data_IF_090484347586
#
_entry.id   IF_090484347586
#
_cell.length_a   1.000
_cell.length_b   1.000
_cell.length_c   1.000
_cell.angle_alpha   90.00
_cell.angle_beta   90.00
_cell.angle_gamma   90.00
#
_symmetry.space_group_name_H-M   'P 1'
#
loop_
_entity.id
_entity.type
_entity.pdbx_description
1 polymer ?
#
# COMPACT_ATOMS: atom_id res chain seq x y z
N UNK A 1 -8.56 21.42 15.28
CA UNK A 1 -9.50 21.14 16.23
C UNK A 1 -9.64 19.97 17.05
N UNK A 2 -9.20 19.69 17.93
CA UNK A 2 -8.85 18.51 19.00
C UNK A 2 -10.25 17.95 19.37
N UNK A 3 -10.66 16.69 19.25
CA UNK A 3 -11.63 16.09 19.93
C UNK A 3 -11.09 15.77 21.42
N UNK A 4 -12.12 16.40 22.29
CA UNK A 4 -11.74 16.09 23.74
C UNK A 4 -12.85 14.91 24.03
N UNK A 5 -12.15 14.08 24.73
CA UNK A 5 -12.73 12.58 25.44
C UNK A 5 -13.19 12.88 27.00
N UNK A 6 -14.34 12.79 27.68
CA UNK A 6 -14.73 12.71 28.83
C UNK A 6 -14.20 11.50 29.59
N UNK A 7 -14.85 10.30 29.04
CA UNK A 7 -14.26 9.30 29.76
C UNK A 7 -13.91 8.07 28.56
N UNK A 8 -12.86 7.94 28.24
CA UNK A 8 -12.42 6.88 27.39
C UNK A 8 -11.05 6.29 27.49
N UNK A 9 -11.13 5.06 27.54
CA UNK A 9 -10.71 4.23 27.96
C UNK A 9 -9.42 3.74 26.67
N UNK A 10 -10.23 3.85 25.86
CA UNK A 10 -9.60 3.13 24.56
C UNK A 10 -9.83 4.31 23.49
N UNK A 11 -8.43 4.71 22.92
CA UNK A 11 -8.33 5.42 21.60
C UNK A 11 -7.93 4.99 20.28
N UNK A 12 -8.79 5.09 19.35
CA UNK A 12 -7.70 4.60 18.18
C UNK A 12 -7.62 5.55 17.24
N UNK A 13 -5.63 6.10 17.19
CA UNK A 13 -5.42 7.47 16.60
C UNK A 13 -5.16 6.70 15.07
N UNK A 14 -5.92 7.37 13.59
CA UNK A 14 -5.35 7.37 12.72
C UNK A 14 -3.37 7.41 12.09
N UNK A 15 -3.06 6.83 11.60
CA UNK A 15 -1.68 7.07 11.80
C UNK A 15 -1.50 8.52 10.82
N UNK A 16 -2.13 9.38 10.38
CA UNK A 16 -2.11 11.10 9.98
C UNK A 16 -2.18 11.85 11.17
N UNK A 17 -3.01 11.56 12.18
CA UNK A 17 -2.55 12.19 13.47
C UNK A 17 -1.43 11.40 14.49
N UNK A 18 0.03 11.55 14.18
CA UNK A 18 0.96 11.27 14.06
C UNK A 18 1.55 12.51 15.66
N UNK A 19 0.76 13.50 15.83
CA UNK A 19 1.32 14.44 16.97
C UNK A 19 0.05 14.82 18.13
N UNK A 20 0.00 14.18 19.40
CA UNK A 20 -1.10 14.31 20.08
C UNK A 20 -0.39 14.88 21.26
N UNK A 21 -0.90 15.39 22.63
CA UNK A 21 -0.75 15.45 24.51
C UNK A 21 -1.89 15.35 24.85
N UNK A 22 -1.65 14.48 25.60
CA UNK A 22 -2.03 14.22 27.18
C UNK A 22 -2.15 15.56 28.27
N UNK A 23 -3.65 15.93 28.39
CA UNK A 23 -3.64 16.93 29.67
C UNK A 23 -4.29 16.56 30.75
N UNK A 24 -3.31 16.17 31.77
CA UNK A 24 -4.38 15.46 32.97
C UNK A 24 -3.91 16.51 34.49
N UNK A 25 -5.17 16.41 35.20
CA UNK A 25 -4.77 17.08 36.69
C UNK A 25 -5.99 16.00 37.62
N UNK A 26 -5.20 16.33 38.82
CA UNK A 26 -5.64 15.25 39.58
C UNK A 26 -7.18 15.83 40.69
N UNK A 27 -8.03 15.20 40.84
CA UNK A 27 -9.28 16.06 41.76
C UNK A 27 -8.87 16.89 43.14
N UNK A 28 -7.31 16.70 43.22
CA UNK A 28 -7.07 17.41 45.14
C UNK A 28 -6.77 18.58 44.75
N UNK A 29 -7.87 19.86 44.70
CA UNK A 29 -7.88 21.42 44.70
C UNK A 29 -7.47 21.96 45.53
N UNK A 30 -7.39 20.86 46.86
CA UNK A 30 -6.39 21.90 48.15
C UNK A 30 -5.36 22.15 47.99
N UNK A 31 -4.30 21.17 47.62
CA UNK A 31 -2.93 21.36 47.11
C UNK A 31 -2.27 21.08 46.06
N UNK A 32 -3.06 21.17 45.29
CA UNK A 32 -2.54 21.27 43.17
C UNK A 32 -1.15 21.37 42.84
N UNK A 33 -0.82 22.33 43.53
CA UNK A 33 0.60 22.93 43.52
C UNK A 33 2.26 22.16 43.96
N UNK A 34 1.46 21.55 44.88
CA UNK A 34 2.41 20.24 45.64
C UNK A 34 2.55 18.83 45.18
N UNK A 35 1.82 18.16 44.22
CA UNK A 35 1.30 17.25 43.97
C UNK A 35 2.23 16.85 42.61
N UNK A 36 3.34 16.28 42.92
CA UNK A 36 4.09 15.52 41.34
C UNK A 36 3.37 14.46 40.60
N UNK A 37 3.71 14.15 39.36
CA UNK A 37 2.68 13.27 38.46
C UNK A 37 4.01 12.71 37.43
N UNK A 38 4.06 11.37 37.90
CA UNK A 38 4.79 10.01 36.92
C UNK A 38 3.65 10.22 35.77
N UNK A 39 4.13 10.16 34.51
CA UNK A 39 3.47 9.08 33.47
C UNK A 39 4.57 8.42 32.69
N UNK A 40 3.90 8.03 32.06
CA UNK A 40 4.51 6.51 31.04
C UNK A 40 4.09 6.18 30.03
N UNK A 41 4.20 6.33 28.31
CA UNK A 41 3.99 5.85 27.60
C UNK A 41 4.58 3.92 27.13
N UNK A 42 4.18 3.47 27.75
CA UNK A 42 4.05 1.69 27.25
C UNK A 42 4.61 1.77 26.08
N UNK A 43 5.28 1.19 25.38
CA UNK A 43 5.42 0.64 24.16
C UNK A 43 6.34 1.92 23.31
N UNK A 44 6.56 2.75 24.36
CA UNK A 44 7.71 4.20 23.59
C UNK A 44 8.53 4.15 24.61
N UNK A 45 8.37 4.82 25.68
CA UNK A 45 9.31 5.18 26.92
C UNK A 45 9.77 4.22 27.44
N UNK A 46 11.09 4.18 27.67
CA UNK A 46 11.72 3.09 28.42
C UNK A 46 11.92 3.37 29.83
N UNK A 47 11.41 4.40 30.53
CA UNK A 47 11.10 4.70 31.73
C UNK A 47 10.48 5.50 31.81
N UNK A 48 9.86 5.75 33.15
CA UNK A 48 8.12 6.89 33.56
C UNK A 48 9.35 8.18 33.60
N UNK A 49 8.49 9.69 33.01
CA UNK A 49 8.64 10.56 33.30
C UNK A 49 8.14 11.23 34.25
N UNK A 50 9.04 12.23 35.10
CA UNK A 50 8.82 12.55 36.35
C UNK A 50 8.27 13.75 36.10
N UNK A 51 7.15 14.42 36.37
CA UNK A 51 6.72 15.58 36.35
C UNK A 51 6.19 16.83 37.17
N UNK A 52 6.72 18.03 37.22
CA UNK A 52 6.55 18.85 38.23
C UNK A 52 4.79 19.16 38.55
N UNK A 53 4.30 19.90 39.20
CA UNK A 53 3.22 20.49 39.85
C UNK A 53 2.45 20.72 38.34
N UNK A 54 3.54 22.02 37.74
CA UNK A 54 3.18 22.83 37.04
C UNK A 54 2.99 21.93 34.98
N UNK A 55 3.59 21.02 35.05
CA UNK A 55 3.70 20.05 33.96
C UNK A 55 3.04 19.14 34.12
N UNK A 56 1.62 19.76 33.47
CA UNK A 56 0.62 18.54 33.30
C UNK A 56 -0.08 18.50 31.73
N UNK A 57 0.96 18.45 30.96
CA UNK A 57 1.05 18.15 28.92
C UNK A 57 1.81 17.11 29.12
N UNK A 58 1.75 15.62 28.41
CA UNK A 58 2.73 14.69 27.94
C UNK A 58 2.69 15.00 26.48
N UNK A 59 3.41 15.27 25.53
CA UNK A 59 3.45 15.30 24.19
C UNK A 59 4.10 13.89 23.96
N UNK A 60 3.41 13.55 22.43
CA UNK A 60 4.45 12.55 21.79
C UNK A 60 3.96 12.38 20.51
N UNK A 61 5.05 12.45 19.75
CA UNK A 61 4.92 12.46 18.40
C UNK A 61 6.22 11.24 17.47
N UNK A 62 5.28 10.97 16.06
CA UNK A 62 6.00 9.96 15.14
C UNK A 62 5.44 8.35 15.97
N UNK A 63 4.91 8.36 16.46
CA UNK A 63 4.88 6.79 16.97
C UNK A 63 4.16 6.22 15.92
N UNK A 64 5.03 4.89 16.14
CA UNK A 64 4.84 3.88 15.20
C UNK A 64 3.39 2.80 15.18
N UNK A 65 3.07 2.69 14.30
CA UNK A 65 1.07 1.87 14.64
C UNK A 65 1.76 0.17 15.46
N UNK A 66 0.77 0.91 16.06
CA UNK A 66 0.80 -0.39 17.79
C UNK A 66 0.02 -0.22 18.60
N UNK A 67 0.13 -1.22 19.78
CA UNK A 67 -0.65 -0.78 20.49
C UNK A 67 -0.12 0.19 21.96
N UNK A 68 0.02 0.99 22.43
CA UNK A 68 -0.07 2.02 23.20
C UNK A 68 -0.63 1.74 24.82
N UNK A 69 -0.03 2.02 26.05
CA UNK A 69 -0.94 2.44 27.02
C UNK A 69 0.07 3.22 27.86
N UNK A 70 -1.35 4.57 27.67
CA UNK A 70 -0.60 5.45 28.42
C UNK A 70 -0.94 5.49 30.14
N UNK A 71 0.12 5.48 30.59
CA UNK A 71 -0.24 5.61 32.50
C UNK A 71 0.04 6.81 33.01
N UNK A 72 -0.69 7.24 33.81
CA UNK A 72 -0.59 8.37 34.62
C UNK A 72 0.06 8.35 36.48
N UNK A 73 0.58 8.33 36.94
CA UNK A 73 0.58 8.53 38.81
C UNK A 73 0.62 9.73 39.13
N UNK A 74 -0.26 10.00 40.08
CA UNK A 74 0.07 11.21 41.15
C UNK A 74 0.82 10.80 42.20
N UNK A 75 1.77 12.06 42.55
CA UNK A 75 2.43 11.86 43.72
C UNK A 75 2.45 12.94 44.83
N UNK A 76 2.02 12.80 46.11
CA UNK A 76 1.41 13.73 46.77
C UNK A 76 2.93 13.90 47.53
N UNK A 77 3.02 15.30 48.43
CA UNK A 77 3.99 16.07 48.95
C UNK A 77 4.36 14.55 50.38
N UNK A 78 3.45 14.15 50.80
CA UNK A 78 3.88 12.96 52.03
C UNK A 78 4.13 12.08 51.08
N UNK A 79 4.30 11.66 50.01
CA UNK A 79 5.30 10.74 49.16
C UNK A 79 4.55 9.70 49.01
N UNK A 80 2.82 9.87 49.32
CA UNK A 80 2.03 9.03 48.85
C UNK A 80 2.05 8.81 46.92
N UNK A 81 2.17 7.77 46.61
CA UNK A 81 1.68 7.81 45.45
C UNK A 81 0.78 7.18 44.69
N UNK A 82 -0.32 7.14 44.10
CA UNK A 82 -1.44 6.35 43.81
C UNK A 82 -0.99 5.33 42.46
N UNK A 83 -1.60 3.57 43.43
CA UNK A 83 -1.01 2.94 42.16
C UNK A 83 -2.02 3.02 41.02
N UNK A 84 -1.45 2.01 39.87
CA UNK A 84 -2.36 1.75 38.46
C UNK A 84 -3.72 1.63 38.45
N UNK A 85 -3.74 1.22 39.74
CA UNK A 85 -5.43 0.69 39.74
C UNK A 85 -6.54 2.15 40.05
N UNK A 86 -5.46 3.05 40.85
CA UNK A 86 -6.37 4.15 41.57
C UNK A 86 -5.93 5.55 40.25
N UNK A 87 -5.01 5.16 39.61
CA UNK A 87 -4.68 6.72 38.27
C UNK A 87 -5.03 6.21 37.35
N UNK A 88 -4.79 6.99 36.20
CA UNK A 88 -5.40 6.73 34.81
C UNK A 88 -4.54 5.89 33.79
N UNK A 89 -5.38 5.06 33.41
CA UNK A 89 -4.59 4.05 32.44
C UNK A 89 -5.57 4.26 31.29
N UNK A 90 -4.84 4.81 29.81
CA UNK A 90 -5.64 4.69 28.45
C UNK A 90 -4.66 4.01 27.35
N UNK A 91 -5.62 3.27 27.27
CA UNK A 91 -4.94 2.10 25.90
C UNK A 91 -5.10 2.50 24.68
N UNK A 92 -4.15 2.93 23.67
CA UNK A 92 -3.70 3.92 22.37
C UNK A 92 -3.56 2.85 21.78
N UNK A 93 -3.76 2.86 20.65
CA UNK A 93 -4.05 1.84 19.37
C UNK A 93 -3.93 3.05 18.36
N UNK A 94 -2.55 2.99 17.45
CA UNK A 94 -2.30 3.60 16.50
C UNK A 94 -2.46 2.70 15.00
N UNK A 95 -3.41 3.20 14.57
CA UNK A 95 -3.61 2.24 13.25
C UNK A 95 -2.58 2.83 11.93
N UNK A 96 -2.17 1.39 11.85
CA UNK A 96 -1.35 1.44 10.08
C UNK A 96 -2.11 1.78 9.21
N UNK A 97 -0.72 2.75 8.37
CA UNK A 97 -0.93 3.38 7.16
C UNK A 97 -2.01 2.71 6.23
N UNK A 98 -2.82 3.35 5.51
CA UNK A 98 -4.19 2.87 4.87
C UNK A 98 -3.38 2.69 3.46
N UNK A 99 -1.99 2.97 2.75
CA UNK A 99 -1.37 3.17 1.59
C UNK A 99 -0.14 1.61 1.68
N UNK A 100 0.00 1.16 2.95
CA UNK A 100 0.73 -0.26 3.17
C UNK A 100 -0.48 -1.40 2.91
N UNK A 101 -1.49 -1.12 2.68
CA UNK A 101 -2.51 -2.45 2.31
C UNK A 101 -2.46 -3.31 1.23
N UNK A 102 -2.55 -4.56 1.50
CA UNK A 102 -2.43 -5.59 0.33
C UNK A 102 -2.52 -5.11 -1.21
N UNK A 103 -3.89 -4.55 -0.98
CA UNK A 103 -4.60 -4.47 -2.70
C UNK A 103 -3.70 -3.61 -3.14
N UNK A 104 -2.84 -2.71 -2.98
CA UNK A 104 -1.90 -1.80 -3.97
C UNK A 104 -1.26 -2.43 -4.04
N UNK A 105 -0.28 -4.03 -3.63
CA UNK A 105 0.21 -4.61 -4.44
C UNK A 105 -0.50 -5.83 -4.83
N UNK A 106 -1.34 -6.21 -4.56
CA UNK A 106 -2.06 -6.64 -5.85
C UNK A 106 -2.69 -5.91 -7.38
N UNK A 107 -2.93 -4.84 -6.96
CA UNK A 107 -2.90 -3.59 -8.46
C UNK A 107 -1.94 -3.82 -9.02
N UNK A 108 -0.57 -3.61 -8.63
CA UNK A 108 0.82 -3.64 -9.35
C UNK A 108 1.15 -4.78 -9.66
N UNK A 109 0.64 -5.86 -9.24
CA UNK A 109 0.60 -7.18 -9.39
C UNK A 109 -0.24 -7.59 -10.91
N UNK A 110 -1.31 -7.15 -10.70
CA UNK A 110 -2.31 -7.17 -11.55
C UNK A 110 -2.21 -6.26 -13.03
N UNK A 111 -1.29 -5.12 -12.72
CA UNK A 111 -1.17 -4.15 -13.83
C UNK A 111 0.29 -4.87 -14.62
N UNK A 112 1.10 -5.64 -13.90
CA UNK A 112 2.50 -6.06 -14.29
C UNK A 112 1.64 -7.59 -15.19
N UNK A 113 1.17 -8.09 -14.63
CA UNK A 113 0.52 -9.21 -15.05
C UNK A 113 -0.02 -8.86 -16.62
N UNK A 114 -0.73 -7.77 -16.57
CA UNK A 114 -2.00 -7.64 -17.72
C UNK A 114 -1.39 -6.93 -18.68
N UNK A 115 0.10 -6.01 -18.24
CA UNK A 115 1.29 -5.84 -19.07
C UNK A 115 2.18 -6.67 -19.93
N UNK A 116 2.30 -8.11 -19.25
CA UNK A 116 2.70 -9.23 -20.00
C UNK A 116 2.18 -9.58 -20.79
N UNK A 117 0.76 -9.95 -20.44
CA UNK A 117 -0.28 -10.37 -21.22
C UNK A 117 -0.26 -9.95 -21.84
N UNK A 118 -0.94 -8.42 -22.66
CA UNK A 118 -0.83 -7.42 -23.18
C UNK A 118 0.55 -7.86 -24.52
N UNK A 119 1.53 -7.48 -23.77
CA UNK A 119 2.53 -7.51 -24.66
C UNK A 119 2.90 -9.02 -25.29
N UNK A 120 2.68 -10.41 -24.56
CA UNK A 120 2.49 -11.24 -25.21
C UNK A 120 1.71 -11.77 -26.67
N UNK A 121 0.32 -11.27 -26.24
CA UNK A 121 -0.63 -11.32 -27.65
C UNK A 121 -0.07 -10.32 -28.54
N UNK A 122 0.16 -9.02 -28.51
CA UNK A 122 0.36 -8.12 -29.11
C UNK A 122 1.84 -8.80 -29.86
N UNK A 123 2.21 -9.56 -29.21
CA UNK A 123 3.72 -10.11 -30.18
C UNK A 123 3.20 -11.33 -30.95
N UNK A 124 2.60 -12.26 -30.32
CA UNK A 124 1.66 -13.39 -30.94
C UNK A 124 0.84 -12.64 -32.37
N UNK A 125 0.74 -12.24 -32.05
CA UNK A 125 -0.73 -11.32 -33.65
C UNK A 125 0.48 -11.14 -34.29
N UNK A 126 1.09 -10.69 -34.44
CA UNK A 126 2.27 -10.01 -35.43
C UNK A 126 2.79 -10.75 -35.75
N UNK A 127 3.51 -11.75 -35.28
CA UNK A 127 3.65 -13.13 -36.25
C UNK A 127 2.49 -13.79 -37.05
N UNK A 128 1.57 -14.01 -36.22
CA UNK A 128 0.79 -14.84 -37.22
C UNK A 128 0.30 -13.67 -38.18
N UNK A 129 -0.18 -12.37 -38.16
CA UNK A 129 -0.18 -11.96 -38.87
C UNK A 129 1.00 -11.87 -40.45
N UNK A 130 2.18 -11.82 -39.72
CA UNK A 130 3.44 -12.27 -40.56
C UNK A 130 3.03 -13.74 -41.80
N UNK A 131 3.26 -14.80 -40.43
CA UNK A 131 2.64 -15.96 -41.00
C UNK A 131 1.57 -16.03 -42.39
N UNK A 132 0.96 -15.45 -42.06
CA UNK A 132 -0.37 -15.11 -42.97
C UNK A 132 0.16 -14.59 -44.37
N UNK A 133 0.50 -12.88 -44.09
CA UNK A 133 0.96 -12.58 -45.42
C UNK A 133 2.23 -13.24 -46.18
N UNK A 134 2.53 -14.18 -45.68
CA UNK A 134 3.95 -14.88 -46.47
C UNK A 134 3.00 -16.21 -46.95
N UNK A 135 2.21 -16.69 -46.59
CA UNK A 135 1.56 -17.92 -46.86
C UNK A 135 0.47 -17.17 -48.24
N UNK A 136 -0.25 -16.60 -48.23
CA UNK A 136 -0.56 -15.61 -48.78
C UNK A 136 0.15 -15.48 -50.54
N UNK A 137 1.31 -14.33 -50.11
CA UNK A 137 2.46 -14.50 -50.97
C UNK A 137 2.36 -15.96 -51.66
N UNK A 138 3.09 -17.21 -50.78
CA UNK A 138 3.35 -18.12 -51.43
C UNK A 138 2.24 -18.68 -52.58
N UNK A 139 1.11 -18.93 -52.03
CA UNK A 139 -0.33 -19.02 -52.65
C UNK A 139 -0.18 -18.32 -54.09
N UNK A 140 0.38 -17.20 -54.25
CA UNK A 140 0.51 -16.11 -55.33
C UNK A 140 1.13 -16.34 -56.25
N UNK A 141 2.19 -16.70 -55.67
CA UNK A 141 4.03 -17.50 -56.79
C UNK A 141 3.64 -18.80 -57.28
N UNK A 142 2.96 -19.89 -56.63
CA UNK A 142 2.61 -21.07 -57.35
C UNK A 142 1.41 -20.76 -58.06
N UNK A 143 0.56 -19.99 -57.99
CA UNK A 143 -0.66 -19.55 -58.85
C UNK A 143 0.02 -19.08 -60.30
N UNK A 144 0.68 -17.72 -60.17
CA UNK A 144 1.32 -17.25 -61.16
C UNK A 144 2.46 -18.37 -62.21
N UNK A 145 3.25 -19.07 -61.38
CA UNK A 145 3.94 -20.52 -62.25
C UNK A 145 3.08 -21.23 -62.88
N UNK A 146 1.55 -21.27 -62.48
CA UNK A 146 0.95 -22.32 -63.17
C UNK A 146 0.35 -21.74 -64.11
N UNK A 147 -0.44 -20.48 -63.76
CA UNK A 147 -0.62 -19.79 -65.70
C UNK A 147 -0.03 -19.95 -66.66
N UNK A 148 1.57 -19.35 -65.93
CA UNK A 148 2.55 -19.05 -66.76
C UNK A 148 3.08 -20.35 -67.58
N UNK A 149 3.51 -21.88 -66.86
CA UNK A 149 3.36 -23.13 -67.13
C UNK A 149 2.19 -23.69 -68.33
N UNK A 150 1.25 -23.59 -67.96
CA UNK A 150 -0.05 -23.66 -68.64
C UNK A 150 -0.09 -23.14 -70.00
N UNK A 151 0.06 -21.83 -70.21
CA UNK A 151 0.00 -20.79 -71.10
C UNK A 151 1.34 -21.12 -72.08
N UNK A 152 2.41 -21.51 -71.34
CA UNK A 152 3.39 -21.64 -72.24
C UNK A 152 3.46 -22.84 -73.37
N UNK A 153 2.71 -24.32 -72.38
CA UNK A 153 2.68 -25.41 -73.09
C UNK A 153 2.01 -25.45 -73.80
N UNK A 154 0.59 -24.49 -73.89
CA UNK A 154 -0.56 -24.63 -74.71
C UNK A 154 0.38 -23.88 -76.30
N UNK A 155 1.41 -22.70 -76.28
CA UNK A 155 2.32 -22.34 -77.29
C UNK A 155 2.52 -23.31 -78.12
N UNK A 156 3.02 -24.44 -77.69
CA UNK A 156 4.33 -25.14 -78.12
C UNK A 156 3.70 -26.08 -79.01
N UNK A 157 2.66 -26.12 -79.05
CA UNK A 157 1.81 -27.63 -80.27
C UNK A 157 1.69 -26.95 -81.58
N UNK A 158 1.60 -25.61 -81.34
CA UNK A 158 1.26 -25.24 -82.92
C UNK A 158 2.66 -25.11 -83.52
N UNK A 159 3.91 -25.32 -83.35
CA UNK A 159 5.41 -25.04 -83.91
C UNK A 159 5.25 -26.65 -84.75
N UNK A 160 5.02 -27.58 -83.89
CA UNK A 160 5.43 -28.78 -84.62
C UNK A 160 4.44 -29.26 -85.49
N UNK A 161 3.41 -28.94 -85.56
CA UNK A 161 2.53 -29.28 -87.50
C UNK A 161 3.09 -28.32 -87.99
N UNK A 162 3.53 -27.50 -88.27
CA UNK A 162 4.10 -26.81 -89.08
C UNK A 162 5.27 -27.38 -90.29
N UNK A 163 5.63 -28.31 -89.89
CA UNK A 163 7.17 -28.70 -89.89
C UNK A 163 7.23 -29.90 -90.81
N UNK A 164 5.74 -31.09 -90.90
CA UNK A 164 5.26 -31.73 -91.26
C UNK A 164 4.36 -31.98 -93.01
N UNK A 165 4.15 -30.83 -93.73
CA UNK A 165 3.65 -30.81 -94.83
C UNK A 165 4.80 -30.15 -96.23
#
# INVERSE_FOLDING_TARGET
MGKAYEWVKEIALPYEENVFSFEFTSLHFTQSNRIRYRYQLEGFDERPVEAGSKERVATYTNLSPGDYRFIVLARNADGFETTEEEGLVINLTVLPPWYRTWWAYGLWAALLTGSLLAFYRFQLNRQLAQAEARRLQELDVVKTRLYTNITHEFRTPLTITRIIY
#
